data_IF_295104593922
#
_entry.id   IF_295104593922
#
_cell.length_a   1.000
_cell.length_b   1.000
_cell.length_c   1.000
_cell.angle_alpha   90.00
_cell.angle_beta   90.00
_cell.angle_gamma   90.00
#
_symmetry.space_group_name_H-M   'P 1'
#
loop_
_entity.id
_entity.type
_entity.pdbx_description
1 polymer ?
#
# COMPACT_ATOMS: atom_id res chain seq x y z
N UNK A 1 11.44 22.84 -18.27
CA UNK A 1 10.32 21.98 -18.25
C UNK A 1 9.59 22.39 -16.59
N UNK A 2 8.83 22.72 -16.30
CA UNK A 2 8.32 22.89 -14.82
C UNK A 2 7.74 21.56 -14.15
N UNK A 3 9.26 21.02 -13.40
CA UNK A 3 8.04 19.44 -12.98
C UNK A 3 7.16 20.08 -11.69
N UNK A 4 5.28 19.81 -12.20
CA UNK A 4 4.47 20.05 -11.75
C UNK A 4 4.97 18.54 -10.51
N UNK A 5 5.39 19.24 -9.24
CA UNK A 5 5.69 17.61 -8.31
C UNK A 5 4.48 17.19 -8.18
N UNK A 6 4.09 15.94 -8.69
CA UNK A 6 2.72 15.17 -8.59
C UNK A 6 2.97 14.95 -6.80
N UNK A 7 1.93 14.25 -6.93
CA UNK A 7 1.39 13.40 -5.65
C UNK A 7 2.19 12.13 -6.09
N UNK A 8 3.17 11.52 -5.15
CA UNK A 8 3.38 9.95 -5.33
C UNK A 8 2.68 9.02 -4.70
N UNK A 9 2.47 7.86 -5.02
CA UNK A 9 2.37 6.82 -4.24
C UNK A 9 2.83 5.43 -3.84
N UNK A 10 3.37 5.32 -2.86
CA UNK A 10 4.01 4.41 -2.46
C UNK A 10 3.60 2.82 -1.84
N UNK A 11 3.84 2.08 -1.80
CA UNK A 11 3.08 0.40 -1.76
C UNK A 11 4.16 -0.58 -1.35
N UNK A 12 3.68 -1.39 -0.93
CA UNK A 12 4.49 -2.96 -0.80
C UNK A 12 3.62 -3.89 -1.77
N UNK A 13 4.43 -4.36 -2.41
CA UNK A 13 3.53 -5.96 -3.52
C UNK A 13 3.38 -5.62 -4.51
N UNK A 14 3.60 -6.75 -5.70
CA UNK A 14 3.90 -6.69 -7.40
C UNK A 14 2.35 -5.96 -7.69
N UNK A 15 2.43 -5.93 -8.76
CA UNK A 15 1.78 -5.80 -9.90
C UNK A 15 0.25 -7.24 -9.67
N UNK A 16 -0.65 -6.74 -9.80
CA UNK A 16 -2.14 -7.75 -9.01
C UNK A 16 -1.82 -7.96 -7.84
N UNK A 17 -1.11 -7.38 -6.96
CA UNK A 17 -1.09 -7.78 -5.82
C UNK A 17 -2.52 -7.00 -4.88
N UNK A 18 -3.03 -7.21 -3.71
CA UNK A 18 -4.47 -6.24 -2.92
C UNK A 18 -3.91 -5.06 -2.95
N UNK A 19 -2.31 -4.50 -2.74
CA UNK A 19 -2.22 -3.65 -2.64
C UNK A 19 -2.28 -2.52 -4.13
N UNK A 20 -1.61 -3.40 -4.92
CA UNK A 20 -1.95 -2.49 -6.46
C UNK A 20 -3.32 -2.67 -6.60
N UNK A 21 -3.85 -3.19 -6.54
CA UNK A 21 -5.70 -3.13 -6.77
C UNK A 21 -6.32 -2.16 -5.84
N UNK A 22 -5.65 -1.71 -4.72
CA UNK A 22 -6.34 -0.78 -3.64
C UNK A 22 -6.02 0.37 -3.98
N UNK A 23 -4.74 0.66 -4.84
CA UNK A 23 -4.06 1.90 -5.08
C UNK A 23 -4.71 2.35 -6.46
N UNK A 24 -5.07 1.49 -7.23
CA UNK A 24 -5.93 1.33 -8.23
C UNK A 24 -7.15 1.95 -8.07
N UNK A 25 -7.84 1.63 -7.48
CA UNK A 25 -8.85 1.83 -6.54
C UNK A 25 -9.17 3.16 -6.00
N UNK A 26 -8.18 3.60 -5.41
CA UNK A 26 -8.39 5.06 -4.60
C UNK A 26 -7.34 5.93 -5.18
N UNK A 27 -6.76 5.79 -6.72
CA UNK A 27 -5.83 7.15 -7.23
C UNK A 27 -6.16 6.63 -8.46
N UNK A 28 -6.61 5.62 -8.69
CA UNK A 28 -6.85 5.44 -9.71
C UNK A 28 -5.63 4.62 -10.70
N UNK A 29 -5.93 4.55 -12.63
CA UNK A 29 -4.65 4.11 -12.96
C UNK A 29 -3.23 4.59 -13.49
N UNK A 30 -3.92 6.06 -13.66
CA UNK A 30 -2.46 6.81 -14.03
C UNK A 30 -1.71 7.64 -12.51
N UNK A 31 -2.06 6.99 -11.71
CA UNK A 31 -1.07 7.57 -10.40
C UNK A 31 0.27 7.09 -10.11
N UNK A 32 1.06 8.13 -10.34
CA UNK A 32 2.85 7.84 -10.18
C UNK A 32 2.74 6.45 -8.93
N UNK A 33 3.11 5.49 -9.02
CA UNK A 33 3.33 4.61 -8.20
C UNK A 33 4.88 4.42 -8.03
N UNK A 34 5.29 4.17 -6.47
CA UNK A 34 6.72 3.63 -6.77
C UNK A 34 6.43 1.85 -5.67
N UNK A 35 7.07 1.02 -6.15
CA UNK A 35 6.82 -0.43 -5.48
C UNK A 35 8.45 -0.21 -4.54
N UNK A 36 7.86 -0.37 -2.81
CA UNK A 36 8.92 -0.27 -2.40
C UNK A 36 8.95 -1.83 -1.39
N UNK A 37 10.11 -2.10 -0.71
CA UNK A 37 10.43 -3.39 -0.22
C UNK A 37 9.50 -4.13 0.92
N UNK A 38 9.39 -3.37 1.62
CA UNK A 38 8.68 -3.06 2.85
C UNK A 38 7.69 -2.05 3.16
N UNK A 39 6.75 -2.43 4.89
CA UNK A 39 6.22 -1.09 5.11
C UNK A 39 7.00 -0.55 5.76
N UNK A 40 8.26 -0.30 6.33
CA UNK A 40 9.11 0.37 7.08
C UNK A 40 9.46 1.51 5.54
N UNK A 41 10.31 1.21 4.59
CA UNK A 41 10.48 1.94 3.70
C UNK A 41 8.96 2.81 3.15
N UNK A 42 8.10 2.48 2.79
CA UNK A 42 6.95 3.21 2.71
C UNK A 42 6.21 4.20 3.56
N UNK A 43 6.71 3.72 5.05
CA UNK A 43 6.17 4.99 5.65
C UNK A 43 7.48 5.62 6.07
N UNK A 44 8.58 5.78 5.73
CA UNK A 44 10.00 5.67 5.79
C UNK A 44 9.70 7.36 4.76
N UNK A 45 9.38 6.80 3.65
CA UNK A 45 9.17 7.78 2.36
C UNK A 45 7.94 8.96 2.13
N UNK A 46 6.71 8.10 3.03
CA UNK A 46 5.75 9.47 3.28
C UNK A 46 6.03 10.15 4.41
N UNK A 47 6.89 10.21 5.57
CA UNK A 47 7.56 10.82 6.29
C UNK A 47 8.48 11.77 5.74
N UNK A 48 9.15 11.70 5.22
CA UNK A 48 10.17 12.34 4.21
C UNK A 48 9.22 13.67 3.58
N UNK A 49 8.40 12.84 2.74
CA UNK A 49 7.30 14.01 1.89
C UNK A 49 6.44 14.10 2.32
N UNK A 50 5.94 15.43 2.07
CA UNK A 50 4.24 15.87 2.29
C UNK A 50 3.57 15.55 0.77
N UNK A 51 4.45 14.97 -0.26
CA UNK A 51 3.88 14.51 -1.71
C UNK A 51 3.40 13.39 -1.65
N UNK A 52 3.99 12.49 -0.40
CA UNK A 52 4.02 11.03 -0.48
C UNK A 52 2.73 10.49 -0.27
N UNK A 53 2.48 9.73 -0.19
CA UNK A 53 1.37 8.94 0.30
C UNK A 53 1.77 7.49 0.22
N UNK A 54 1.87 6.71 1.35
CA UNK A 54 1.77 5.34 1.81
C UNK A 54 0.56 4.39 2.02
N UNK A 55 0.45 3.83 0.82
CA UNK A 55 -0.40 2.79 0.54
C UNK A 55 -0.33 1.78 1.44
N UNK A 56 -0.75 1.02 2.90
CA UNK A 56 -0.46 -0.02 3.49
C UNK A 56 -1.68 -0.64 3.90
N UNK A 57 -1.88 -2.34 3.97
CA UNK A 57 -2.38 -2.84 4.55
C UNK A 57 -1.99 -3.05 6.39
N UNK A 58 -3.53 -2.50 6.97
CA UNK A 58 -3.18 -1.91 8.34
C UNK A 58 -4.01 -2.75 9.26
N UNK A 59 -5.35 -3.50 8.91
CA UNK A 59 -6.00 -4.48 8.83
C UNK A 59 -6.32 -5.72 7.76
N UNK A 60 -6.50 -7.25 8.61
CA UNK A 60 -7.84 -8.17 7.81
C UNK A 60 -8.06 -8.96 8.43
N UNK A 61 -9.15 -9.71 7.81
CA UNK A 61 -9.91 -10.53 8.97
C UNK A 61 -9.00 -11.93 9.44
N UNK A 62 -8.28 -12.16 8.62
CA UNK A 62 -7.45 -13.11 9.35
C UNK A 62 -6.28 -12.85 10.25
N UNK A 63 -5.79 -12.00 10.19
CA UNK A 63 -4.38 -11.82 10.90
C UNK A 63 -5.10 -10.82 11.85
N UNK A 64 -6.18 -10.13 11.48
CA UNK A 64 -6.62 -8.37 12.77
C UNK A 64 -5.38 -7.98 12.62
N UNK A 65 -5.19 -6.69 12.98
CA UNK A 65 -4.17 -5.73 13.11
C UNK A 65 -3.15 -6.19 12.37
N UNK A 66 -2.01 -5.65 11.18
CA UNK A 66 -1.33 -5.87 10.60
C UNK A 66 0.10 -5.41 11.33
N UNK A 67 0.72 -6.06 11.87
CA UNK A 67 1.96 -5.76 12.49
C UNK A 67 3.45 -5.65 11.55
N UNK A 68 4.07 -5.25 11.84
CA UNK A 68 5.65 -5.11 11.43
C UNK A 68 6.23 -6.78 11.53
N UNK A 69 7.59 -6.98 11.42
CA UNK A 69 8.73 -7.74 11.84
C UNK A 69 9.05 -7.60 13.17
N UNK A 70 8.72 -5.81 14.27
CA UNK A 70 9.43 -5.68 15.34
C UNK A 70 7.94 -5.86 16.05
N UNK A 71 6.93 -6.34 15.53
CA UNK A 71 5.30 -6.51 16.52
C UNK A 71 4.55 -5.63 16.69
N UNK A 72 5.08 -4.30 16.17
CA UNK A 72 4.30 -3.06 16.19
C UNK A 72 2.90 -2.93 14.82
N UNK A 73 2.20 -2.61 15.54
CA UNK A 73 0.98 -2.49 14.15
C UNK A 73 1.70 -1.39 13.22
N UNK A 74 1.04 -1.37 11.87
CA UNK A 74 1.48 -0.31 11.19
C UNK A 74 0.97 0.44 11.69
N UNK A 75 -0.32 0.64 12.27
CA UNK A 75 -0.96 2.60 12.19
C UNK A 75 -0.29 3.17 13.38
N UNK A 76 0.15 2.68 14.76
CA UNK A 76 0.85 3.11 15.49
C UNK A 76 2.41 3.35 15.22
N UNK A 77 3.37 2.52 14.11
CA UNK A 77 4.42 2.97 13.59
C UNK A 77 4.46 4.18 12.56
N UNK A 78 2.93 4.22 11.87
CA UNK A 78 2.98 5.54 11.40
C UNK A 78 2.69 7.25 12.31
N UNK A 79 2.03 6.78 13.54
CA UNK A 79 1.92 7.67 14.19
C UNK A 79 2.89 8.24 14.58
N UNK A 80 3.83 7.32 15.35
CA UNK A 80 5.33 7.48 15.98
C UNK A 80 6.04 8.44 14.92
N UNK A 81 5.85 8.18 13.66
CA UNK A 81 6.29 8.55 13.01
C UNK A 81 5.99 10.38 12.25
N UNK A 82 4.99 10.48 12.77
CA UNK A 82 3.97 12.07 12.73
C UNK A 82 3.09 12.03 11.28
N UNK A 83 3.18 10.38 11.15
CA UNK A 83 1.93 10.25 9.53
C UNK A 83 0.60 9.99 10.26
N UNK A 84 -0.16 10.78 9.61
CA UNK A 84 -1.89 10.71 9.57
C UNK A 84 -2.33 9.58 8.71
N UNK A 85 -3.22 8.55 8.79
CA UNK A 85 -4.59 7.95 7.83
C UNK A 85 -5.16 9.54 7.91
N UNK A 86 -5.20 9.07 6.01
CA UNK A 86 -5.80 10.01 5.42
C UNK A 86 -7.25 9.72 4.55
N UNK A 87 -7.47 8.37 4.80
CA UNK A 87 -8.29 7.69 4.25
C UNK A 87 -7.99 6.13 4.44
N UNK A 88 -8.84 5.39 4.45
CA UNK A 88 -9.17 4.00 4.66
C UNK A 88 -10.02 3.60 3.07
N UNK A 89 -9.55 2.08 2.63
CA UNK A 89 -10.43 1.29 2.15
C UNK A 89 -10.23 0.39 2.54
N UNK A 90 -11.76 -0.55 2.96
CA UNK A 90 -11.97 -1.90 2.96
C UNK A 90 -12.04 -2.58 1.21
N UNK A 91 -11.23 -3.87 1.29
CA UNK A 91 -11.15 -4.24 0.21
C UNK A 91 -11.38 -5.84 0.59
N UNK A 92 -12.69 -6.68 -0.70
CA UNK A 92 -12.98 -7.80 -0.60
C UNK A 92 -11.56 -8.53 -1.19
N UNK A 93 -11.24 -9.63 0.00
CA UNK A 93 -10.57 -10.53 -0.40
C UNK A 93 -10.45 -11.79 -1.12
N UNK A 94 -10.50 -12.31 -2.42
CA UNK A 94 -11.20 -13.44 -3.54
C UNK A 94 -9.71 -14.06 -3.89
N UNK A 95 -9.65 -15.44 -3.61
CA UNK A 95 -8.94 -16.25 -4.04
C UNK A 95 -9.44 -17.11 -5.01
N UNK A 96 -9.08 -16.83 -6.39
CA UNK A 96 -9.03 -17.67 -7.55
C UNK A 96 -8.05 -18.48 -8.23
N UNK A 97 -8.24 -19.93 -8.26
CA UNK A 97 -7.98 -20.97 -8.83
C UNK A 97 -7.35 -20.45 -10.24
N UNK A 98 -6.38 -20.02 -10.23
CA UNK A 98 -5.77 -20.19 -11.69
C UNK A 98 -4.37 -21.26 -12.44
N UNK A 99 -5.16 -21.47 -13.31
CA UNK A 99 -3.78 -22.79 -13.80
C UNK A 99 -3.89 -22.29 -15.46
N UNK A 100 -2.62 -22.56 -15.66
CA UNK A 100 -2.19 -22.40 -17.36
C UNK A 100 -2.72 -23.70 -17.85
N UNK A 101 -3.79 -24.08 -17.86
CA UNK A 101 -3.60 -25.54 -18.38
C UNK A 101 -4.50 -24.78 -19.85
N UNK A 102 -4.00 -25.67 -20.76
CA UNK A 102 -5.28 -26.11 -22.48
C UNK A 102 -5.89 -26.60 -21.94
N UNK A 103 -7.33 -27.04 -21.98
CA UNK A 103 -8.35 -27.59 -21.72
C UNK A 103 -8.00 -29.09 -23.15
N UNK A 104 -7.53 -29.87 -22.92
CA UNK A 104 -7.05 -30.84 -23.61
C UNK A 104 -8.32 -31.08 -24.53
#
# INVERSE_FOLDING_TARGET
MSGQAGLKIVRFGDTHSYSDIATRRMFGDLAVVEVLENFDRCLEAAAMSRLVIAMLPVHNTANREISRADGVPVEERAEGMGLRVIATLELYVNHVLASFGRLG
#
